data_IF_903966313699
#
_entry.id   IF_903966313699
#
_cell.length_a   1.000
_cell.length_b   1.000
_cell.length_c   1.000
_cell.angle_alpha   90.00
_cell.angle_beta   90.00
_cell.angle_gamma   90.00
#
_symmetry.space_group_name_H-M   'P 1'
#
loop_
_entity.id
_entity.type
_entity.pdbx_description
1 polymer ?
#
# COMPACT_ATOMS: atom_id res chain seq x y z
N UNK A 1 -5.87 -26.34 2.60
CA UNK A 1 -5.03 -25.77 3.59
C UNK A 1 -5.32 -24.57 4.16
N UNK A 2 -5.41 -24.02 5.67
CA UNK A 2 -6.18 -22.84 5.88
C UNK A 2 -4.93 -21.60 6.17
N UNK A 3 -5.12 -20.40 5.66
CA UNK A 3 -4.50 -19.32 5.88
C UNK A 3 -4.00 -19.03 7.36
N UNK A 4 -3.33 -18.70 8.18
CA UNK A 4 -2.59 -17.89 8.98
C UNK A 4 -2.18 -17.23 9.17
N UNK A 5 -3.35 -16.32 10.42
CA UNK A 5 -3.15 -14.71 10.81
C UNK A 5 -2.57 -14.88 12.13
N UNK A 6 -1.51 -14.74 12.08
CA UNK A 6 -0.21 -14.74 13.36
C UNK A 6 0.05 -13.04 13.97
N UNK A 7 -0.72 -12.46 14.98
CA UNK A 7 -0.88 -11.24 15.66
C UNK A 7 -0.42 -11.05 16.75
N UNK A 8 0.69 -10.06 16.97
CA UNK A 8 1.45 -9.56 18.21
C UNK A 8 -0.18 -8.98 18.93
N UNK A 9 0.28 -8.67 20.44
CA UNK A 9 -1.19 -8.37 21.12
C UNK A 9 -0.16 -6.47 21.65
N UNK A 10 0.73 -6.77 21.46
CA UNK A 10 1.74 -5.43 22.40
C UNK A 10 1.98 -4.61 21.23
N UNK A 11 1.53 -3.24 21.24
CA UNK A 11 1.95 -2.55 19.85
C UNK A 11 1.22 -2.29 18.75
N UNK A 12 0.55 -3.36 18.69
CA UNK A 12 -0.59 -3.99 17.55
C UNK A 12 -1.87 -4.08 18.10
N UNK A 13 -2.31 -4.67 18.98
CA UNK A 13 -3.55 -4.67 19.31
C UNK A 13 -4.09 -3.71 20.15
N UNK A 14 -3.14 -4.05 21.27
CA UNK A 14 -3.27 -3.22 22.34
C UNK A 14 -2.16 -1.85 22.10
N UNK A 15 -2.03 -0.45 22.71
CA UNK A 15 -1.28 0.70 22.77
C UNK A 15 -0.33 -0.31 23.59
N UNK A 16 0.88 -0.26 23.18
CA UNK A 16 2.25 -0.42 24.39
C UNK A 16 2.95 1.21 24.80
N UNK A 17 2.70 1.02 25.81
CA UNK A 17 3.26 2.06 27.29
C UNK A 17 4.21 2.12 26.66
N UNK A 18 4.68 3.59 26.61
CA UNK A 18 6.40 3.90 26.69
C UNK A 18 7.80 3.92 27.17
N UNK A 19 6.81 3.28 29.03
CA UNK A 19 7.70 3.08 30.07
C UNK A 19 8.38 2.06 30.06
N UNK A 20 7.60 1.16 30.04
CA UNK A 20 8.01 -0.13 30.97
C UNK A 20 7.47 -1.58 29.96
N UNK A 21 6.25 -0.90 28.90
CA UNK A 21 6.28 -1.70 27.85
C UNK A 21 5.54 -2.94 28.27
N UNK A 22 4.28 -2.61 29.52
CA UNK A 22 3.79 -3.74 30.27
C UNK A 22 2.68 -3.14 30.58
N UNK A 23 1.25 -3.96 29.86
CA UNK A 23 -0.13 -3.64 29.87
C UNK A 23 -0.39 -4.61 31.37
N UNK A 24 -0.38 -4.01 32.15
CA UNK A 24 -0.58 -4.41 33.49
C UNK A 24 -1.37 -3.73 34.67
N UNK A 25 -2.25 -2.43 34.38
CA UNK A 25 -3.16 -1.61 34.59
C UNK A 25 -4.39 -0.96 33.72
N UNK A 26 -5.29 -0.88 34.22
CA UNK A 26 -6.49 -0.47 33.43
C UNK A 26 -6.15 1.48 32.58
N UNK A 27 -5.29 1.98 32.94
CA UNK A 27 -4.99 3.06 32.58
C UNK A 27 -3.81 3.28 31.23
N UNK A 28 -3.15 1.44 30.91
CA UNK A 28 -2.91 1.16 30.35
C UNK A 28 -3.16 0.46 29.39
N UNK A 29 -4.45 -0.27 29.29
CA UNK A 29 -5.22 -0.69 28.83
C UNK A 29 -5.67 -0.06 27.41
N UNK A 30 -5.31 0.77 26.19
CA UNK A 30 -5.77 0.77 25.51
C UNK A 30 -5.93 0.34 24.32
N UNK A 31 -6.84 0.19 23.48
CA UNK A 31 -6.63 -0.30 21.91
C UNK A 31 -5.98 0.77 20.98
N UNK A 32 -5.22 0.23 20.16
CA UNK A 32 -4.61 0.91 18.63
C UNK A 32 -5.85 1.01 17.97
N UNK A 33 -5.62 2.48 17.83
CA UNK A 33 -6.89 2.88 16.87
C UNK A 33 -7.25 2.31 15.55
N UNK A 34 -8.48 1.64 15.52
CA UNK A 34 -8.77 0.94 14.14
C UNK A 34 -8.83 -0.64 14.76
N UNK A 35 -7.90 -1.09 15.43
CA UNK A 35 -7.85 -2.32 15.77
C UNK A 35 -9.12 -3.63 16.37
N UNK A 36 -10.17 -3.14 16.85
CA UNK A 36 -11.27 -3.53 17.38
C UNK A 36 -12.27 -3.41 15.83
N UNK A 37 -12.58 -2.24 15.26
CA UNK A 37 -13.26 -2.55 13.79
C UNK A 37 -12.46 -3.51 12.70
N UNK A 38 -11.45 -2.92 12.56
CA UNK A 38 -10.65 -4.15 11.26
C UNK A 38 -10.35 -5.62 11.82
N UNK A 39 -11.03 -5.86 12.64
CA UNK A 39 -10.32 -6.98 13.61
C UNK A 39 -11.93 -7.82 13.21
N UNK A 40 -12.85 -7.01 13.27
CA UNK A 40 -14.11 -7.80 13.64
C UNK A 40 -14.50 -7.54 12.07
N UNK A 41 -13.67 -6.88 10.90
CA UNK A 41 -14.32 -6.92 9.70
C UNK A 41 -13.46 -8.07 9.09
N UNK A 42 -12.18 -8.10 9.82
CA UNK A 42 -11.17 -9.81 9.50
C UNK A 42 -12.25 -11.22 9.41
N UNK A 43 -12.74 -10.91 10.83
CA UNK A 43 -13.28 -12.06 11.61
C UNK A 43 -15.02 -12.13 10.58
N UNK A 44 -15.36 -11.14 10.11
CA UNK A 44 -16.69 -11.67 9.39
C UNK A 44 -17.02 -11.79 8.09
N UNK A 45 -15.77 -11.23 7.22
CA UNK A 45 -15.29 -11.06 5.78
C UNK A 45 -14.36 -12.17 5.13
N UNK A 46 -12.90 -12.29 5.49
CA UNK A 46 -11.89 -13.45 5.67
C UNK A 46 -11.81 -14.58 6.48
N UNK A 47 -11.41 -15.53 6.12
CA UNK A 47 -11.03 -16.77 6.71
C UNK A 47 -9.61 -17.46 6.67
N UNK A 48 -9.31 -16.95 8.16
CA UNK A 48 -8.52 -17.27 8.52
C UNK A 48 -8.19 -17.54 9.60
N UNK A 49 -7.41 -18.14 9.80
CA UNK A 49 -6.85 -19.63 11.33
C UNK A 49 -5.55 -18.21 11.99
N UNK A 50 -6.57 -17.44 13.04
CA UNK A 50 -6.33 -15.96 13.75
C UNK A 50 -5.52 -16.85 15.17
N UNK A 51 -4.09 -16.52 15.12
CA UNK A 51 -3.54 -16.61 15.80
C UNK A 51 -2.44 -15.67 17.11
N UNK A 52 -3.13 -15.16 18.16
CA UNK A 52 -2.47 -14.33 18.68
C UNK A 52 -0.77 -14.74 18.50
N UNK A 53 0.05 -14.49 18.96
CA UNK A 53 1.71 -14.81 19.58
C UNK A 53 2.29 -13.69 20.24
N UNK A 54 2.53 -13.71 21.22
CA UNK A 54 3.04 -12.77 22.45
C UNK A 54 4.19 -13.00 23.31
N UNK A 55 5.14 -12.05 23.31
CA UNK A 55 6.59 -12.29 24.08
C UNK A 55 6.09 -11.52 25.82
N UNK A 56 5.93 -12.43 26.70
CA UNK A 56 5.82 -11.41 28.27
C UNK A 56 6.83 -11.56 28.82
N UNK A 57 7.20 -10.54 29.19
CA UNK A 57 8.70 -10.70 29.50
C UNK A 57 8.28 -11.05 31.23
N UNK A 58 9.03 -12.31 31.82
CA UNK A 58 8.95 -13.03 33.13
C UNK A 58 7.37 -12.99 33.94
N UNK A 59 6.80 -13.37 32.63
CA UNK A 59 4.99 -13.76 32.80
C UNK A 59 4.95 -14.77 34.05
N UNK A 60 4.49 -14.99 35.03
CA UNK A 60 4.41 -15.53 36.40
C UNK A 60 5.15 -15.47 37.29
N UNK A 61 6.72 -14.51 36.97
CA UNK A 61 7.30 -14.52 38.01
C UNK A 61 6.95 -13.78 39.50
N UNK A 62 7.40 -13.09 40.34
CA UNK A 62 7.53 -12.25 40.97
C UNK A 62 7.44 -10.66 40.43
N UNK A 63 8.18 -10.49 39.44
CA UNK A 63 8.19 -9.12 38.94
C UNK A 63 7.33 -9.07 37.87
N UNK A 64 6.47 -9.68 37.57
CA UNK A 64 5.34 -9.86 36.76
C UNK A 64 4.09 -10.95 36.80
N UNK A 65 3.71 -10.67 38.10
CA UNK A 65 2.92 -11.91 38.59
C UNK A 65 1.08 -11.99 37.52
N UNK A 66 0.92 -13.23 37.21
CA UNK A 66 -0.44 -13.65 36.44
C UNK A 66 -1.60 -12.64 36.71
N UNK A 67 -1.49 -12.38 37.96
CA UNK A 67 -2.81 -11.29 38.61
C UNK A 67 -2.22 -9.74 37.65
N UNK A 68 -1.20 -9.87 37.34
CA UNK A 68 -0.97 -8.44 36.55
C UNK A 68 -0.76 -8.32 35.13
N UNK A 69 -1.30 -9.46 34.45
CA UNK A 69 -1.56 -10.17 33.14
C UNK A 69 -2.99 -9.80 32.71
N UNK A 70 -3.24 -11.41 33.26
CA UNK A 70 -4.70 -12.03 32.84
C UNK A 70 -6.03 -11.09 32.46
N UNK A 71 -6.30 -10.01 34.24
CA UNK A 71 -7.70 -8.99 33.97
C UNK A 71 -7.48 -8.23 32.48
N UNK A 72 -5.98 -7.61 32.29
CA UNK A 72 -6.36 -6.97 31.19
C UNK A 72 -6.23 -7.61 29.66
N UNK A 73 -5.39 -8.61 29.74
CA UNK A 73 -5.62 -9.90 28.85
C UNK A 73 -6.97 -10.24 28.15
N UNK A 74 -7.52 -10.54 29.45
CA UNK A 74 -9.38 -10.52 28.83
C UNK A 74 -9.92 -9.96 28.99
N UNK A 75 -9.83 -8.73 29.29
CA UNK A 75 -10.49 -7.19 29.00
C UNK A 75 -10.89 -7.29 27.75
N UNK A 76 -9.28 -7.27 27.29
CA UNK A 76 -9.11 -7.14 25.79
C UNK A 76 -10.19 -8.37 25.21
N UNK A 77 -9.43 -9.46 25.31
CA UNK A 77 -10.36 -10.61 24.80
C UNK A 77 -12.08 -10.25 24.42
N UNK A 78 -12.58 -10.60 25.84
CA UNK A 78 -13.72 -9.91 26.16
C UNK A 78 -14.58 -8.88 24.68
N UNK A 79 -13.86 -7.74 24.88
CA UNK A 79 -13.82 -6.64 24.12
C UNK A 79 -13.89 -7.02 22.57
N UNK A 80 -12.74 -7.75 22.14
CA UNK A 80 -13.39 -8.28 21.02
C UNK A 80 -14.07 -9.55 20.37
N UNK A 81 -14.55 -9.92 21.41
CA UNK A 81 -15.72 -11.04 21.41
C UNK A 81 -16.89 -10.47 21.34
N UNK A 82 -17.55 -9.25 22.17
CA UNK A 82 -18.56 -8.72 22.09
C UNK A 82 -18.65 -8.24 20.54
N UNK A 83 -17.24 -7.70 19.83
CA UNK A 83 -17.08 -7.33 18.28
C UNK A 83 -17.46 -8.47 17.41
N UNK A 84 -16.90 -9.79 17.63
CA UNK A 84 -17.19 -10.92 16.61
C UNK A 84 -15.85 -11.68 16.20
N UNK A 85 -15.19 -11.12 17.17
CA UNK A 85 -13.44 -11.24 16.87
C UNK A 85 -13.23 -12.37 17.71
N UNK A 86 -12.69 -13.48 18.25
CA UNK A 86 -12.13 -14.56 18.54
C UNK A 86 -10.63 -15.13 18.14
N UNK A 87 -10.12 -15.19 18.93
CA UNK A 87 -8.86 -15.99 18.60
C UNK A 87 -8.92 -17.58 18.24
N UNK A 88 -8.26 -17.76 17.27
CA UNK A 88 -8.85 -19.63 17.28
C UNK A 88 -7.42 -20.42 18.22
N UNK A 89 -6.68 -19.58 18.60
CA UNK A 89 -5.35 -19.38 19.22
C UNK A 89 -4.25 -18.85 19.75
N UNK A 90 -3.69 -18.97 21.06
CA UNK A 90 -3.03 -17.95 21.99
C UNK A 90 -1.96 -18.63 22.07
N UNK A 91 -0.60 -17.72 21.63
CA UNK A 91 1.16 -18.53 22.06
C UNK A 91 1.36 -17.39 22.45
N UNK A 92 1.66 -17.56 23.99
CA UNK A 92 2.32 -16.48 25.06
C UNK A 92 3.59 -17.27 25.60
N UNK A 93 4.54 -16.64 25.00
CA UNK A 93 6.10 -17.07 25.15
C UNK A 93 6.21 -16.17 27.11
N UNK A 94 6.96 -16.54 27.63
CA UNK A 94 6.67 -15.91 29.21
C UNK A 94 8.44 -15.56 29.41
N UNK A 95 8.95 -16.45 28.72
CA UNK A 95 10.94 -16.43 29.09
C UNK A 95 10.91 -14.58 28.94
N UNK A 96 12.38 -14.54 29.56
CA UNK A 96 12.95 -12.73 29.42
C UNK A 96 13.55 -12.95 28.10
N UNK A 97 13.69 -12.27 27.79
CA UNK A 97 14.79 -11.74 26.16
C UNK A 97 16.10 -12.32 26.62
N UNK A 98 16.53 -12.21 27.51
CA UNK A 98 18.54 -12.43 28.33
C UNK A 98 18.40 -13.90 27.90
N UNK A 99 17.37 -14.84 28.05
CA UNK A 99 17.41 -15.89 28.50
C UNK A 99 17.59 -16.91 26.54
N UNK A 100 17.26 -16.24 25.78
CA UNK A 100 17.37 -16.44 24.24
C UNK A 100 17.27 -18.01 23.83
N UNK A 101 15.73 -18.12 24.14
CA UNK A 101 14.75 -19.54 24.58
C UNK A 101 14.03 -19.41 22.74
N UNK A 102 14.25 -20.56 22.47
CA UNK A 102 13.71 -21.02 20.85
C UNK A 102 12.17 -21.01 20.53
N UNK A 103 11.57 -21.08 21.99
CA UNK A 103 9.67 -20.81 22.05
C UNK A 103 9.69 -19.36 22.36
N UNK A 104 10.40 -18.31 22.36
CA UNK A 104 10.47 -16.64 22.02
C UNK A 104 10.62 -16.36 20.91
N UNK A 105 9.38 -15.43 20.11
CA UNK A 105 10.33 -15.10 19.09
C UNK A 105 11.23 -13.89 18.80
N UNK A 106 11.87 -13.77 18.06
CA UNK A 106 12.01 -14.37 16.66
C UNK A 106 11.36 -16.10 16.47
N UNK A 107 11.86 -16.63 17.71
CA UNK A 107 11.92 -18.68 17.78
C UNK A 107 10.47 -19.15 17.39
N UNK A 108 10.75 -20.25 16.92
CA UNK A 108 8.73 -21.33 16.16
C UNK A 108 9.05 -22.43 17.33
N UNK A 109 9.79 -22.58 18.53
CA UNK A 109 8.94 -23.65 18.71
C UNK A 109 8.16 -23.78 19.22
N UNK A 110 7.45 -22.82 19.91
CA UNK A 110 5.78 -23.31 19.91
C UNK A 110 4.77 -23.04 19.22
N UNK A 111 5.48 -23.17 17.57
CA UNK A 111 4.47 -23.13 16.81
C UNK A 111 4.35 -24.28 15.63
N UNK A 112 5.82 -25.08 16.13
CA UNK A 112 5.64 -25.96 15.45
C UNK A 112 4.52 -26.91 14.55
N UNK A 113 3.84 -27.29 15.38
CA UNK A 113 2.31 -27.75 15.17
C UNK A 113 1.39 -27.02 14.06
N UNK A 114 1.82 -25.91 13.98
CA UNK A 114 1.12 -24.74 12.85
C UNK A 114 1.59 -24.71 11.64
N UNK A 115 3.14 -25.40 10.89
CA UNK A 115 3.87 -25.49 10.15
C UNK A 115 3.60 -26.59 9.34
N UNK A 116 2.91 -27.67 9.59
CA UNK A 116 2.11 -28.63 8.84
C UNK A 116 1.72 -28.18 7.16
N UNK A 117 2.38 -28.17 6.12
CA UNK A 117 1.95 -27.69 4.94
C UNK A 117 0.56 -28.68 4.67
N UNK A 118 0.51 -29.81 5.28
CA UNK A 118 -1.01 -30.32 4.78
C UNK A 118 -2.63 -29.72 5.04
N UNK A 119 -2.07 -28.63 6.90
CA UNK A 119 -2.83 -28.36 7.05
C UNK A 119 -3.15 -26.70 6.85
N UNK A 120 -1.98 -26.12 6.72
CA UNK A 120 -1.65 -24.25 6.75
C UNK A 120 -0.67 -24.46 5.28
N UNK A 121 -1.19 -22.87 4.88
CA UNK A 121 -0.64 -21.99 3.62
C UNK A 121 -0.06 -21.06 4.29
N UNK A 122 1.35 -21.48 4.98
CA UNK A 122 2.16 -20.71 5.37
C UNK A 122 2.24 -19.24 4.08
N UNK A 123 2.56 -19.91 2.73
CA UNK A 123 3.40 -18.61 1.58
C UNK A 123 2.23 -17.58 1.64
N UNK A 124 0.73 -18.27 2.28
CA UNK A 124 -0.07 -17.23 2.19
C UNK A 124 -0.48 -16.11 3.37
N UNK A 125 0.08 -16.67 4.46
CA UNK A 125 -0.14 -16.46 6.00
C UNK A 125 0.67 -15.43 6.10
N UNK A 126 0.23 -14.43 7.06
CA UNK A 126 0.78 -13.22 7.83
C UNK A 126 1.20 -13.26 8.96
N UNK A 127 2.49 -12.27 9.33
CA UNK A 127 2.66 -11.99 10.97
C UNK A 127 2.39 -10.43 10.56
N UNK A 128 1.47 -9.82 11.79
CA UNK A 128 1.18 -8.54 12.09
C UNK A 128 1.87 -8.65 13.18
N UNK A 129 3.28 -7.19 13.12
CA UNK A 129 3.73 -7.21 14.69
C UNK A 129 4.50 -5.19 14.31
N UNK A 130 4.79 -5.23 15.13
CA UNK A 130 5.26 -3.71 15.35
C UNK A 130 7.02 -3.66 15.97
N UNK A 131 7.18 -4.90 16.10
CA UNK A 131 9.17 -4.84 16.42
C UNK A 131 9.86 -6.32 15.16
N UNK A 132 11.20 -6.07 15.32
CA UNK A 132 11.52 -6.67 14.50
C UNK A 132 11.68 -8.19 14.76
N UNK A 133 11.23 -8.20 15.77
CA UNK A 133 11.51 -10.29 15.99
C UNK A 133 10.13 -10.91 15.61
N UNK A 134 9.24 -9.85 15.08
CA UNK A 134 7.86 -10.64 14.57
C UNK A 134 7.78 -10.26 13.50
N UNK A 135 8.84 -9.81 12.45
CA UNK A 135 8.92 -9.62 10.98
C UNK A 135 10.30 -11.20 10.93
N UNK A 136 11.16 -11.09 11.84
CA UNK A 136 11.89 -12.11 12.12
C UNK A 136 11.02 -13.82 12.26
N UNK A 137 10.27 -13.46 13.17
CA UNK A 137 9.38 -14.63 13.26
C UNK A 137 8.57 -15.18 11.62
N UNK A 138 8.16 -14.27 11.16
CA UNK A 138 7.32 -14.33 9.97
C UNK A 138 7.99 -15.21 9.04
N UNK A 139 9.73 -14.69 9.03
CA UNK A 139 10.48 -15.02 7.80
C UNK A 139 10.87 -16.81 8.52
N UNK A 140 10.88 -16.47 10.12
CA UNK A 140 11.24 -17.96 10.35
C UNK A 140 9.96 -19.11 10.26
N UNK A 141 8.83 -18.55 9.90
CA UNK A 141 7.69 -19.19 9.51
C UNK A 141 7.94 -19.32 8.18
N UNK A 142 8.31 -18.63 7.33
CA UNK A 142 8.06 -19.02 5.99
C UNK A 142 6.62 -18.52 5.05
N UNK A 143 6.31 -17.21 6.23
CA UNK A 143 5.61 -16.79 6.20
C UNK A 143 5.57 -15.05 5.50
N UNK A 144 4.77 -14.23 5.29
CA UNK A 144 4.67 -12.74 4.96
C UNK A 144 4.71 -11.90 6.07
N UNK A 145 5.56 -11.04 6.25
CA UNK A 145 5.48 -9.78 7.31
C UNK A 145 4.58 -8.98 6.85
N UNK A 146 3.94 -8.17 8.32
CA UNK A 146 3.27 -6.98 8.13
C UNK A 146 3.54 -6.08 9.11
N UNK A 147 4.30 -5.55 8.34
CA UNK A 147 5.07 -4.31 9.97
C UNK A 147 4.20 -2.85 10.11
N UNK A 148 3.86 -3.10 11.07
CA UNK A 148 2.92 -2.12 12.05
C UNK A 148 3.70 -1.32 12.46
N UNK A 149 4.04 0.32 11.87
CA UNK A 149 4.81 0.97 12.33
C UNK A 149 4.28 1.42 13.75
N UNK A 150 5.36 1.17 14.85
CA UNK A 150 4.87 2.28 15.59
C UNK A 150 6.13 3.51 16.07
N UNK A 151 5.93 4.55 16.78
CA UNK A 151 6.94 5.11 17.60
C UNK A 151 8.23 4.41 18.21
N UNK A 152 7.71 3.47 18.84
CA UNK A 152 8.52 3.52 19.99
C UNK A 152 9.62 1.97 19.21
N UNK A 153 9.39 1.65 18.31
CA UNK A 153 9.93 0.77 17.76
C UNK A 153 10.64 0.80 16.28
N UNK A 154 11.81 0.90 15.95
CA UNK A 154 12.30 0.88 14.65
C UNK A 154 13.39 0.26 14.29
N UNK A 155 13.28 0.18 13.04
CA UNK A 155 14.67 -1.19 12.65
C UNK A 155 15.84 -0.68 12.30
N UNK A 156 17.03 -1.29 12.64
CA UNK A 156 17.86 -0.85 12.57
C UNK A 156 18.53 -1.13 10.68
N UNK A 157 19.42 0.30 10.92
CA UNK A 157 19.52 -0.36 9.03
C UNK A 157 20.26 -1.77 8.40
N UNK A 158 20.83 -2.86 9.06
CA UNK A 158 21.01 -4.08 9.16
C UNK A 158 19.75 -4.69 8.93
N UNK A 159 18.84 -5.10 10.06
CA UNK A 159 17.79 -5.28 10.19
C UNK A 159 16.41 -5.01 8.88
N UNK A 160 16.59 -3.89 8.88
CA UNK A 160 15.81 -3.09 7.38
C UNK A 160 16.02 -3.79 6.62
N UNK A 161 17.45 -3.86 6.08
CA UNK A 161 17.52 -4.67 4.41
C UNK A 161 17.80 -6.19 4.80
N UNK A 162 18.13 -6.49 5.93
CA UNK A 162 17.54 -8.62 6.12
C UNK A 162 15.73 -9.05 6.23
N UNK A 163 15.32 -7.86 6.29
CA UNK A 163 13.69 -7.80 6.55
C UNK A 163 12.70 -7.14 5.67
N UNK A 164 13.53 -6.28 4.88
CA UNK A 164 12.53 -6.05 3.89
C UNK A 164 12.04 -7.05 2.93
N UNK A 165 12.61 -7.95 2.75
CA UNK A 165 11.90 -8.98 1.43
C UNK A 165 10.97 -10.00 2.21
N UNK A 166 10.50 -10.07 3.12
CA UNK A 166 9.65 -10.70 4.23
C UNK A 166 8.48 -9.55 4.05
N UNK A 167 8.22 -8.07 4.41
CA UNK A 167 7.44 -7.53 4.53
C UNK A 167 6.62 -7.26 3.24
N UNK A 168 5.38 -7.56 3.37
CA UNK A 168 4.65 -7.43 2.43
C UNK A 168 3.66 -6.59 2.37
N UNK A 169 3.49 -5.70 3.62
CA UNK A 169 2.94 -4.37 3.75
C UNK A 169 3.77 -3.62 5.18
N UNK A 170 3.58 -2.82 4.96
CA UNK A 170 4.35 -1.59 6.10
C UNK A 170 3.40 -0.24 6.00
N UNK A 171 2.68 -0.29 7.32
CA UNK A 171 1.62 0.87 7.33
C UNK A 171 1.66 1.08 9.13
N UNK A 172 0.74 2.07 9.67
CA UNK A 172 0.51 2.32 10.74
C UNK A 172 -1.01 2.36 11.35
N UNK A 173 -1.52 2.27 10.13
CA UNK A 173 -3.02 2.02 10.26
C UNK A 173 -3.58 0.55 9.83
N UNK A 174 -4.58 -0.23 11.17
CA UNK A 174 -5.39 -0.83 10.82
C UNK A 174 -6.52 -1.05 9.16
N UNK A 175 -6.89 -0.12 9.25
CA UNK A 175 -7.92 0.13 8.08
C UNK A 175 -7.23 -0.41 6.84
N UNK A 176 -5.51 0.00 6.83
CA UNK A 176 -4.83 -0.55 5.49
C UNK A 176 -4.26 -1.66 5.15
N UNK A 177 -4.03 -2.88 7.09
CA UNK A 177 -4.01 -3.91 6.92
C UNK A 177 -5.15 -4.51 6.43
N UNK A 178 -6.69 -4.39 7.05
CA UNK A 178 -7.82 -4.69 6.58
C UNK A 178 -8.29 -4.57 5.23
N UNK A 179 -7.78 -3.59 4.61
CA UNK A 179 -7.70 -3.29 2.90
C UNK A 179 -7.08 -3.99 2.36
N UNK A 180 -5.19 -4.59 2.54
CA UNK A 180 -4.36 -5.05 1.90
C UNK A 180 -4.88 -6.78 2.17
N UNK A 181 -5.49 -6.70 3.68
CA UNK A 181 -5.71 -8.50 3.66
C UNK A 181 -6.83 -9.03 2.89
N UNK A 182 -7.90 -7.69 2.57
CA UNK A 182 -9.07 -8.25 1.38
C UNK A 182 -8.62 -8.45 0.22
N UNK A 183 -8.26 -7.07 -0.44
CA UNK A 183 -7.97 -6.85 -1.49
C UNK A 183 -6.46 -7.10 -2.43
N UNK A 184 -5.54 -7.44 -1.24
CA UNK A 184 -3.69 -7.15 -2.09
C UNK A 184 -3.51 -5.69 -2.23
N UNK A 185 -2.59 -5.60 -2.65
CA UNK A 185 -1.95 -4.46 -2.96
C UNK A 185 -2.12 -4.67 -4.60
N UNK A 186 -2.17 -3.45 -5.48
CA UNK A 186 -2.51 -3.35 -7.10
C UNK A 186 -0.89 -2.85 -7.30
N UNK A 187 -0.21 -4.11 -7.60
CA UNK A 187 0.86 -3.93 -8.14
C UNK A 187 0.82 -4.91 -9.80
N UNK A 188 1.55 -3.86 -10.20
CA UNK A 188 1.90 -4.40 -12.03
C UNK A 188 3.52 -4.25 -12.21
N UNK A 189 4.50 -4.96 -12.54
CA UNK A 189 4.94 -5.12 -13.47
C UNK A 189 5.17 -5.07 -14.83
N UNK A 190 5.30 -4.14 -16.08
CA UNK A 190 4.96 -4.45 -17.48
C UNK A 190 6.30 -3.78 -18.08
N UNK A 191 6.56 -4.53 -19.20
CA UNK A 191 7.79 -4.46 -20.13
C UNK A 191 7.17 -3.87 -21.64
N UNK A 192 7.67 -3.16 -22.11
CA UNK A 192 6.74 -2.93 -23.93
C UNK A 192 8.50 -2.54 -24.49
N UNK A 193 8.52 -3.45 -25.24
CA UNK A 193 9.76 -3.30 -26.01
C UNK A 193 9.35 -3.11 -27.51
N UNK A 194 10.10 -2.32 -28.31
CA UNK A 194 9.99 -1.90 -30.00
C UNK A 194 11.25 -2.05 -30.41
N UNK A 195 11.38 -1.57 -31.65
CA UNK A 195 13.01 -1.14 -32.11
C UNK A 195 13.16 0.16 -31.94
N UNK A 196 12.73 0.65 -31.35
CA UNK A 196 12.95 2.30 -30.84
C UNK A 196 13.10 2.48 -29.66
N UNK A 197 12.04 1.66 -28.96
CA UNK A 197 12.12 1.54 -27.20
C UNK A 197 11.85 0.65 -26.73
N UNK A 198 12.58 0.37 -25.04
CA UNK A 198 12.34 -0.41 -24.42
C UNK A 198 12.13 0.16 -22.76
N UNK A 199 11.19 0.00 -22.63
CA UNK A 199 10.57 0.83 -21.13
C UNK A 199 10.24 -0.40 -20.31
N UNK A 200 10.67 -0.53 -19.05
CA UNK A 200 10.09 -0.98 -18.15
C UNK A 200 9.29 -0.46 -16.96
N UNK A 201 8.66 -1.03 -16.54
CA UNK A 201 7.49 -0.14 -15.20
C UNK A 201 7.20 -0.78 -14.54
N UNK A 202 7.27 -0.74 -12.89
CA UNK A 202 6.62 -1.29 -11.89
C UNK A 202 5.76 -0.25 -11.43
N UNK A 203 4.82 -0.57 -10.99
CA UNK A 203 3.56 0.12 -10.54
C UNK A 203 3.14 0.04 -9.01
N UNK A 204 3.18 0.15 -8.11
CA UNK A 204 1.92 -0.02 -7.30
C UNK A 204 0.98 0.85 -6.88
N UNK A 205 -0.31 0.96 -7.30
CA UNK A 205 -1.39 1.91 -7.08
C UNK A 205 -1.75 2.07 -5.49
N UNK A 206 -1.66 1.38 -4.73
CA UNK A 206 -1.41 1.39 -3.56
C UNK A 206 -0.49 1.93 -2.48
N UNK A 207 0.82 2.59 -3.09
CA UNK A 207 1.86 3.12 -3.01
C UNK A 207 1.98 4.23 -1.72
N UNK A 208 2.88 4.94 -1.72
CA UNK A 208 3.06 5.51 -0.48
C UNK A 208 3.99 7.57 -1.45
N UNK A 209 3.85 7.18 -2.78
CA UNK A 209 4.49 7.67 -3.78
C UNK A 209 5.59 8.02 -3.40
N UNK A 210 6.50 6.98 -3.61
CA UNK A 210 7.85 6.82 -3.97
C UNK A 210 8.14 6.77 -5.44
N UNK A 211 9.14 7.17 -6.16
CA UNK A 211 9.54 6.94 -7.51
C UNK A 211 10.95 6.68 -7.26
N UNK A 212 11.17 5.74 -9.12
CA UNK A 212 12.77 6.08 -9.69
C UNK A 212 12.08 6.10 -11.24
N UNK A 213 12.68 7.32 -11.20
CA UNK A 213 12.31 7.34 -12.96
C UNK A 213 13.22 7.57 -13.74
N UNK A 214 13.85 6.92 -14.75
CA UNK A 214 14.69 7.93 -15.45
C UNK A 214 14.08 7.34 -17.32
N UNK A 215 13.68 8.28 -17.87
CA UNK A 215 13.38 8.27 -19.20
C UNK A 215 14.76 8.54 -20.36
N UNK A 216 15.68 8.85 -19.67
CA UNK A 216 16.46 10.48 -20.46
C UNK A 216 16.32 11.29 -20.31
N UNK A 217 15.14 11.99 -20.16
CA UNK A 217 14.17 13.66 -20.23
C UNK A 217 14.18 13.53 -18.92
N UNK A 218 15.18 14.72 -18.44
CA UNK A 218 14.31 15.68 -17.16
C UNK A 218 13.62 15.82 -16.90
N UNK A 219 12.95 16.25 -17.91
CA UNK A 219 11.70 17.68 -17.47
C UNK A 219 10.29 16.69 -17.42
N UNK A 220 10.81 15.26 -18.14
CA UNK A 220 9.61 14.20 -18.26
C UNK A 220 9.67 13.41 -17.14
N UNK A 221 10.99 13.16 -16.63
CA UNK A 221 10.75 12.36 -15.25
C UNK A 221 10.65 13.35 -13.97
N UNK A 222 11.02 14.77 -14.10
CA UNK A 222 10.35 15.30 -13.27
C UNK A 222 8.21 15.46 -13.48
N UNK A 223 8.38 15.07 -14.24
CA UNK A 223 6.76 15.35 -14.17
C UNK A 223 5.93 13.58 -13.98
N UNK A 224 6.81 13.20 -14.09
CA UNK A 224 6.40 11.31 -13.66
C UNK A 224 6.33 11.08 -12.31
N UNK A 225 7.34 11.79 -11.78
CA UNK A 225 7.85 11.75 -10.18
C UNK A 225 6.28 12.67 -9.59
N UNK A 226 5.77 13.63 -10.15
CA UNK A 226 4.49 14.66 -9.77
C UNK A 226 3.50 13.43 -9.30
N UNK A 227 2.95 12.13 -10.28
CA UNK A 227 2.09 11.56 -10.94
C UNK A 227 2.48 10.48 -9.64
N UNK A 228 3.73 10.05 -9.09
CA UNK A 228 4.03 9.04 -7.63
C UNK A 228 3.21 9.77 -7.02
N UNK A 229 4.24 11.04 -6.60
CA UNK A 229 4.10 12.07 -5.03
C UNK A 229 2.41 12.44 -4.82
N UNK A 230 2.20 12.69 -6.08
CA UNK A 230 0.70 13.01 -5.68
C UNK A 230 0.05 12.26 -5.78
N UNK A 231 -0.29 11.32 -6.74
CA UNK A 231 -1.49 9.85 -6.52
C UNK A 231 -1.03 9.31 -5.79
N UNK A 232 0.15 8.99 -4.67
CA UNK A 232 0.33 8.68 -3.77
C UNK A 232 0.23 6.71 -4.10
N UNK A 233 1.33 6.54 -4.91
CA UNK A 233 1.51 5.31 -5.88
C UNK A 233 3.17 5.65 -6.07
N UNK A 234 3.73 3.88 -5.73
CA UNK A 234 4.88 3.64 -5.92
C UNK A 234 4.80 3.63 -7.68
N UNK A 235 6.40 4.57 -8.06
CA UNK A 235 6.46 4.11 -9.27
C UNK A 235 7.63 3.99 -10.06
N UNK A 236 8.37 2.86 -10.41
CA UNK A 236 9.50 2.89 -11.37
C UNK A 236 8.98 2.84 -12.69
N UNK A 237 9.97 3.67 -13.12
CA UNK A 237 10.08 3.85 -14.95
C UNK A 237 11.82 3.73 -15.00
N UNK A 238 11.53 2.90 -15.97
CA UNK A 238 13.24 2.65 -17.02
C UNK A 238 12.87 2.90 -18.50
N UNK A 239 13.37 3.96 -19.26
CA UNK A 239 13.13 3.81 -20.49
C UNK A 239 14.78 3.68 -21.42
N UNK A 240 15.11 3.09 -22.16
CA UNK A 240 16.45 3.03 -23.11
C UNK A 240 15.55 3.76 -24.49
N UNK A 241 15.11 4.69 -25.51
CA UNK A 241 14.71 5.36 -26.17
C UNK A 241 15.88 5.81 -27.19
N UNK A 242 15.24 6.16 -28.76
CA UNK A 242 15.95 6.93 -29.39
C UNK A 242 16.79 8.37 -29.34
N UNK A 243 16.70 8.38 -28.41
CA UNK A 243 16.78 10.22 -28.37
C UNK A 243 17.68 11.04 -29.19
N UNK A 244 18.57 10.02 -29.76
CA UNK A 244 19.72 10.71 -30.72
C UNK A 244 18.57 11.13 -31.95
N UNK A 245 17.62 10.53 -32.43
CA UNK A 245 16.52 11.04 -33.19
C UNK A 245 16.04 12.02 -33.32
N UNK A 246 14.71 11.89 -31.82
CA UNK A 246 14.13 12.54 -31.24
C UNK A 246 13.95 12.70 -29.96
N UNK A 247 12.93 13.49 -28.76
CA UNK A 247 12.31 12.79 -27.81
C UNK A 247 10.99 12.04 -28.50
N UNK A 248 10.34 12.34 -29.27
CA UNK A 248 9.27 11.76 -29.91
C UNK A 248 8.32 10.05 -29.52
N UNK A 249 9.28 9.10 -30.03
CA UNK A 249 9.28 7.76 -29.21
C UNK A 249 9.14 7.47 -27.94
N UNK A 250 10.53 8.29 -27.27
CA UNK A 250 10.42 8.13 -25.67
C UNK A 250 9.21 8.78 -24.71
N UNK A 251 8.82 9.69 -25.74
CA UNK A 251 7.96 9.99 -24.51
C UNK A 251 6.62 9.40 -24.96
N UNK A 252 6.12 9.22 -26.25
CA UNK A 252 4.98 8.47 -26.77
C UNK A 252 5.05 6.89 -26.36
N UNK A 253 5.86 6.11 -26.29
CA UNK A 253 6.11 4.82 -25.89
C UNK A 253 5.95 4.31 -24.36
N UNK A 254 6.38 5.41 -23.56
CA UNK A 254 6.48 5.60 -22.07
C UNK A 254 5.16 5.75 -21.95
N UNK A 255 4.12 6.96 -22.69
CA UNK A 255 2.80 6.68 -22.08
C UNK A 255 2.15 5.72 -22.06
N UNK A 256 2.13 4.71 -23.38
CA UNK A 256 1.80 3.71 -23.61
C UNK A 256 1.95 2.69 -22.68
N UNK A 257 2.91 2.37 -22.01
CA UNK A 257 3.40 1.16 -20.95
C UNK A 257 2.73 1.99 -19.99
N UNK A 258 3.00 2.81 -20.16
CA UNK A 258 2.14 3.45 -18.21
C UNK A 258 0.64 3.38 -17.95
N UNK A 259 0.31 3.87 -19.14
CA UNK A 259 -1.52 3.30 -19.70
C UNK A 259 -1.67 2.05 -19.41
N UNK A 260 -0.78 0.79 -20.11
CA UNK A 260 -0.80 -0.34 -19.86
C UNK A 260 -0.89 -0.71 -18.62
N UNK A 261 0.13 -0.47 -17.80
CA UNK A 261 0.28 -0.73 -16.41
C UNK A 261 -1.06 -0.86 -15.85
N UNK A 262 -1.03 0.39 -15.82
CA UNK A 262 -2.75 1.02 -15.09
C UNK A 262 -3.22 0.35 -15.20
N UNK A 263 -4.14 -0.35 -16.40
CA UNK A 263 -5.03 -0.95 -17.28
C UNK A 263 -4.79 -2.52 -16.38
N UNK A 264 -3.88 -2.88 -16.55
CA UNK A 264 -3.75 -4.40 -15.48
C UNK A 264 -3.89 -4.28 -13.87
N UNK A 265 -2.97 -2.83 -13.29
CA UNK A 265 -3.17 -2.75 -12.36
C UNK A 265 -4.88 -2.62 -11.58
N UNK A 266 -5.79 -1.97 -12.61
CA UNK A 266 -6.84 -1.75 -12.05
C UNK A 266 -7.87 -2.75 -12.87
N UNK A 267 -7.36 -3.49 -13.33
CA UNK A 267 -8.62 -4.69 -14.34
C UNK A 267 -9.57 -4.84 -13.00
N UNK A 268 -9.51 -5.52 -11.35
CA UNK A 268 -10.96 -4.76 -10.67
C UNK A 268 -11.29 -4.11 -10.56
N UNK A 269 -12.14 -3.27 -10.99
CA UNK A 269 -12.72 -1.65 -10.73
C UNK A 269 -13.75 -1.95 -9.27
N UNK A 270 -14.14 -2.93 -8.37
CA UNK A 270 -15.15 -3.08 -7.49
C UNK A 270 -14.29 -2.03 -6.46
N UNK A 271 -15.43 -0.92 -5.49
CA UNK A 271 -14.97 -0.52 -4.62
C UNK A 271 -14.70 0.80 -5.01
N UNK A 272 -13.70 1.43 -6.73
CA UNK A 272 -13.14 2.08 -6.72
C UNK A 272 -14.82 3.61 -6.54
N UNK A 273 -13.70 4.84 -6.62
CA UNK A 273 -14.56 6.45 -6.45
C UNK A 273 -14.94 7.00 -7.77
N UNK A 274 -14.11 6.10 -8.85
CA UNK A 274 -14.47 6.27 -10.05
C UNK A 274 -14.40 7.77 -10.85
N UNK A 275 -14.15 8.89 -10.43
CA UNK A 275 -14.64 10.17 -10.86
C UNK A 275 -13.10 10.89 -9.69
N UNK A 276 -12.70 12.25 -10.41
CA UNK A 276 -11.30 12.80 -10.06
C UNK A 276 -11.95 14.73 -10.82
N UNK A 277 -11.39 15.73 -9.74
CA UNK A 277 -11.76 16.95 -9.97
C UNK A 277 -10.44 17.83 -9.79
N UNK A 278 -10.20 18.96 -9.95
CA UNK A 278 -9.38 20.11 -10.37
C UNK A 278 -8.87 20.74 -9.45
N UNK A 279 -7.30 21.64 -9.72
CA UNK A 279 -6.74 22.35 -8.61
C UNK A 279 -6.22 23.68 -9.19
N UNK A 280 -5.82 24.31 -8.44
CA UNK A 280 -5.24 25.71 -9.45
C UNK A 280 -3.66 25.26 -8.39
N UNK A 281 -2.75 26.51 -9.56
CA UNK A 281 -1.53 26.67 -9.47
C UNK A 281 -1.05 27.89 -9.74
N UNK A 282 -0.72 28.92 -8.99
CA UNK A 282 -0.33 30.23 -9.47
C UNK A 282 -1.39 31.02 -10.02
N UNK A 283 -1.26 31.61 -11.17
CA UNK A 283 -2.35 32.33 -12.24
C UNK A 283 -3.27 31.21 -13.41
N UNK A 284 -2.71 29.86 -13.10
CA UNK A 284 -3.07 28.96 -13.68
C UNK A 284 -3.73 28.14 -13.25
N UNK A 285 -4.85 27.60 -13.68
CA UNK A 285 -6.09 26.58 -13.38
C UNK A 285 -6.26 25.48 -14.10
N UNK A 286 -5.89 24.23 -13.71
CA UNK A 286 -6.29 23.26 -14.63
C UNK A 286 -7.43 22.31 -13.96
N UNK A 287 -8.15 22.08 -14.89
CA UNK A 287 -9.43 20.58 -14.99
C UNK A 287 -9.47 19.38 -15.07
N UNK A 288 -8.96 18.33 -14.33
CA UNK A 288 -8.85 16.87 -14.95
C UNK A 288 -9.96 16.18 -14.19
N UNK A 289 -10.59 15.83 -15.07
CA UNK A 289 -12.08 14.28 -15.00
C UNK A 289 -11.45 13.61 -15.66
N UNK A 290 -11.50 12.72 -15.35
CA UNK A 290 -11.27 11.36 -15.48
C UNK A 290 -12.46 9.96 -14.99
N UNK A 291 -12.73 9.53 -16.22
CA UNK A 291 -13.73 7.87 -16.03
C UNK A 291 -13.14 6.78 -16.21
N UNK A 292 -12.57 5.91 -15.14
CA UNK A 292 -12.07 4.15 -15.19
C UNK A 292 -13.00 3.55 -15.87
N UNK A 293 -13.90 3.79 -16.92
CA UNK A 293 -14.92 2.83 -17.43
C UNK A 293 -14.73 1.90 -18.49
N UNK A 294 -13.75 1.81 -18.55
CA UNK A 294 -13.44 0.71 -19.72
C UNK A 294 -13.28 1.14 -21.40
N UNK A 295 -13.70 2.38 -21.78
CA UNK A 295 -13.69 3.13 -22.78
C UNK A 295 -12.59 4.89 -22.96
N UNK A 296 -12.49 4.43 -23.96
CA UNK A 296 -11.03 5.81 -24.28
C UNK A 296 -11.99 6.84 -25.17
N UNK A 297 -11.30 7.78 -24.60
CA UNK A 297 -12.03 9.33 -24.74
C UNK A 297 -11.28 10.29 -25.03
N UNK A 298 -10.85 11.13 -25.30
CA UNK A 298 -10.10 12.32 -24.80
C UNK A 298 -10.65 13.77 -24.87
N UNK A 299 -11.28 14.69 -24.37
CA UNK A 299 -10.89 16.26 -24.73
C UNK A 299 -10.38 17.00 -24.08
N UNK A 300 -9.45 17.53 -25.18
CA UNK A 300 -8.48 18.70 -24.48
C UNK A 300 -8.69 19.91 -24.65
N UNK A 301 -8.55 20.79 -23.58
CA UNK A 301 -9.20 22.00 -23.72
C UNK A 301 -7.84 23.14 -23.04
N UNK A 302 -6.65 22.75 -23.66
CA UNK A 302 -5.57 23.80 -23.02
C UNK A 302 -4.82 24.27 -24.59
N UNK A 303 -4.37 25.31 -23.95
CA UNK A 303 -3.44 26.15 -25.41
C UNK A 303 -2.00 26.10 -25.22
N UNK A 304 -1.38 26.45 -25.47
CA UNK A 304 0.16 26.90 -25.09
C UNK A 304 0.98 27.50 -25.84
N UNK A 305 0.89 28.83 -25.89
CA UNK A 305 2.38 29.65 -26.67
C UNK A 305 3.09 29.66 -26.96
N UNK A 306 4.39 28.80 -26.05
CA UNK A 306 5.80 28.31 -26.35
C UNK A 306 5.70 27.08 -27.18
N UNK A 307 6.58 27.30 -27.93
CA UNK A 307 6.83 25.82 -28.98
C UNK A 307 7.48 24.67 -27.81
N UNK A 308 8.74 25.18 -26.83
CA UNK A 308 8.86 24.60 -26.14
C UNK A 308 8.59 24.61 -24.15
N UNK A 309 8.73 24.09 -23.43
CA UNK A 309 9.21 24.45 -21.99
C UNK A 309 10.19 23.11 -21.61
N UNK A 310 11.31 23.89 -21.27
CA UNK A 310 12.29 23.34 -21.34
C UNK A 310 12.58 22.63 -22.84
N UNK A 311 13.34 21.44 -22.86
CA UNK A 311 13.10 20.86 -24.05
C UNK A 311 12.43 20.49 -24.66
N UNK A 312 10.87 20.14 -24.23
CA UNK A 312 9.81 19.60 -24.05
C UNK A 312 8.65 20.26 -25.16
N UNK A 313 8.46 19.60 -26.31
CA UNK A 313 7.56 20.76 -27.43
C UNK A 313 6.45 20.57 -26.60
N UNK A 314 5.57 21.26 -26.57
CA UNK A 314 4.27 21.87 -26.16
C UNK A 314 2.92 20.92 -26.43
N UNK A 315 3.25 20.52 -27.98
CA UNK A 315 2.00 19.83 -28.91
C UNK A 315 2.19 18.24 -27.93
N UNK A 316 3.49 17.88 -27.64
CA UNK A 316 3.36 16.41 -27.25
C UNK A 316 2.40 16.50 -25.30
N UNK A 317 1.97 17.30 -24.86
CA UNK A 317 1.36 16.71 -23.39
C UNK A 317 0.32 16.58 -23.95
N UNK A 318 -0.49 17.49 -25.49
CA UNK A 318 -1.62 16.53 -25.78
C UNK A 318 -1.27 15.12 -26.24
N UNK A 319 -0.33 15.09 -27.05
CA UNK A 319 -0.02 13.45 -27.52
C UNK A 319 0.08 12.68 -26.14
N UNK A 320 0.80 12.77 -24.97
CA UNK A 320 0.79 11.82 -23.65
C UNK A 320 -0.41 11.59 -23.32
N UNK A 321 -1.83 12.34 -23.16
CA UNK A 321 -2.51 12.91 -22.59
C UNK A 321 -3.80 12.02 -23.41
N UNK A 322 -3.38 11.95 -25.16
CA UNK A 322 -4.56 11.09 -25.31
C UNK A 322 -3.64 9.62 -25.59
N UNK A 323 -2.76 9.20 -25.87
CA UNK A 323 -2.03 7.87 -25.63
C UNK A 323 -2.58 7.25 -24.68
N UNK A 324 -2.17 8.21 -23.01
CA UNK A 324 -2.55 7.41 -21.96
C UNK A 324 -3.85 6.81 -21.64
N UNK A 325 -4.79 7.97 -22.55
CA UNK A 325 -6.51 7.72 -22.05
C UNK A 325 -7.15 6.57 -23.11
N UNK A 326 -6.14 5.85 -24.07
CA UNK A 326 -6.24 5.10 -25.17
C UNK A 326 -5.80 3.82 -24.25
N UNK A 327 -4.62 3.69 -23.97
CA UNK A 327 -3.97 2.32 -23.51
C UNK A 327 -4.86 1.93 -22.07
N UNK A 328 -4.77 3.34 -21.12
CA UNK A 328 -5.78 3.10 -20.06
C UNK A 328 -7.13 2.96 -20.23
N UNK A 329 -7.94 2.72 -21.38
CA UNK A 329 -9.34 3.13 -21.63
C UNK A 329 -10.56 3.39 -20.49
N UNK A 330 -9.94 4.86 -20.23
CA UNK A 330 -10.38 5.69 -19.41
C UNK A 330 -11.04 7.00 -20.36
N UNK A 331 -11.98 7.65 -19.86
CA UNK A 331 -12.88 9.06 -20.22
C UNK A 331 -11.71 9.98 -19.27
N UNK A 332 -11.08 10.61 -20.84
CA UNK A 332 -10.04 12.02 -19.95
C UNK A 332 -10.62 13.64 -20.91
N UNK A 333 -11.24 13.85 -19.79
CA UNK A 333 -11.72 15.94 -19.98
C UNK A 333 -10.16 16.68 -19.33
N UNK A 334 -9.70 17.17 -20.35
CA UNK A 334 -8.46 18.20 -19.60
C UNK A 334 -9.19 19.88 -20.07
N UNK A 335 -8.89 20.15 -19.31
CA UNK A 335 -9.10 22.34 -19.80
C UNK A 335 -7.85 23.10 -18.48
N UNK A 336 -7.45 23.43 -19.16
CA UNK A 336 -6.37 24.66 -18.45
C UNK A 336 -6.50 26.32 -19.05
N UNK A 337 -6.55 27.24 -17.99
CA UNK A 337 -6.04 28.66 -17.85
C UNK A 337 -5.08 28.87 -17.61
N UNK A 338 -4.45 29.84 -17.81
CA UNK A 338 -3.31 30.45 -17.44
C UNK A 338 -2.35 31.39 -17.90
N UNK A 339 -1.11 32.01 -17.89
CA UNK A 339 -0.40 32.90 -18.54
C UNK A 339 1.16 32.05 -18.89
N UNK A 340 1.49 31.07 -17.68
CA UNK A 340 2.62 30.68 -17.71
C UNK A 340 2.81 29.30 -18.18
N UNK A 341 3.40 28.55 -19.32
CA UNK A 341 2.97 27.39 -19.86
C UNK A 341 3.51 26.40 -18.82
N UNK A 342 4.67 27.23 -18.19
CA UNK A 342 4.95 25.26 -17.08
C UNK A 342 3.75 25.46 -15.97
N UNK A 343 3.44 26.94 -15.32
CA UNK A 343 2.21 26.92 -14.25
C UNK A 343 1.29 25.95 -15.28
N UNK A 344 0.58 26.13 -16.17
CA UNK A 344 -0.36 25.30 -16.60
C UNK A 344 0.14 24.02 -16.93
N UNK A 345 0.98 23.50 -16.91
CA UNK A 345 1.65 22.08 -17.37
C UNK A 345 1.47 21.04 -16.20
N UNK A 346 2.62 22.08 -14.76
CA UNK A 346 2.75 21.26 -13.54
C UNK A 346 0.75 21.23 -13.24
N UNK A 347 0.35 22.15 -13.51
CA UNK A 347 -1.00 21.77 -13.16
C UNK A 347 -2.35 21.24 -13.25
N UNK A 348 -1.82 20.63 -14.33
CA UNK A 348 -2.72 19.82 -15.43
C UNK A 348 -1.90 18.60 -14.81
N UNK A 349 -0.37 18.45 -14.66
CA UNK A 349 -0.06 16.77 -14.21
C UNK A 349 -0.45 16.75 -12.87
N UNK A 350 -0.86 17.74 -11.84
CA UNK A 350 -0.96 17.41 -10.28
C UNK A 350 -2.55 17.34 -10.74
N UNK A 351 -3.40 18.03 -10.68
CA UNK A 351 -4.89 17.84 -10.95
C UNK A 351 -5.14 16.52 -11.61
N UNK A 352 -4.28 16.23 -12.80
CA UNK A 352 -4.58 14.25 -13.33
C UNK A 352 -4.16 13.40 -12.17
N UNK A 353 -2.74 14.00 -11.51
CA UNK A 353 -2.34 12.98 -10.58
C UNK A 353 -3.55 12.41 -9.43
N UNK A 354 -4.74 14.10 -8.78
CA UNK A 354 -5.05 14.28 -7.79
C UNK A 354 -6.48 13.54 -8.61
N UNK A 355 -6.91 13.22 -9.51
CA UNK A 355 -8.08 12.71 -10.17
C UNK A 355 -8.37 11.44 -9.84
N UNK A 356 -6.54 10.50 -10.50
CA UNK A 356 -6.31 9.61 -10.40
C UNK A 356 -6.25 8.78 -9.22
N UNK A 357 -5.69 9.42 -8.29
CA UNK A 357 -5.75 8.83 -6.66
C UNK A 357 -7.55 8.90 -6.08
N UNK A 358 -7.95 9.86 -6.86
CA UNK A 358 -9.19 10.03 -6.65
C UNK A 358 -10.19 8.61 -6.75
N UNK A 359 -10.16 8.62 -8.05
CA UNK A 359 -10.82 7.59 -8.71
C UNK A 359 -10.67 6.14 -8.61
N UNK A 360 -9.27 6.00 -8.18
CA UNK A 360 -8.52 4.61 -8.03
C UNK A 360 -8.78 4.48 -6.08
N UNK A 361 -9.34 4.96 -5.79
CA UNK A 361 -9.78 4.68 -4.11
C UNK A 361 -10.62 3.65 -3.80
N UNK A 362 -10.03 3.16 -3.10
CA UNK A 362 -11.19 1.24 -2.41
C UNK A 362 -11.90 2.15 -0.82
N UNK A 363 -13.11 2.07 -1.54
CA UNK A 363 -14.10 2.06 -0.14
C UNK A 363 -13.70 0.70 0.63
N UNK A 364 -13.01 0.48 1.75
CA UNK A 364 -13.26 -0.97 2.27
C UNK A 364 -13.95 -1.31 2.39
N UNK A 365 -15.23 -1.02 2.77
CA UNK A 365 -16.53 -0.83 3.60
C UNK A 365 -17.59 -1.69 2.58
N UNK A 366 -16.86 -1.53 0.91
CA UNK A 366 -18.03 -1.86 -0.31
C UNK A 366 -17.63 -2.08 -1.52
N UNK A 367 -17.97 -3.52 -1.05
CA UNK A 367 -17.55 -4.22 -2.39
C UNK A 367 -18.21 -3.72 -3.68
N UNK A 368 -19.51 -3.19 -3.64
CA UNK A 368 -20.32 -2.70 -5.05
C UNK A 368 -19.03 -2.32 -6.50
N UNK A 369 -19.91 -3.16 -7.51
CA UNK A 369 -18.59 -2.27 -8.67
C UNK A 369 -20.01 -1.03 -9.01
N UNK A 370 -19.17 0.47 -9.02
CA UNK A 370 -19.74 1.69 -9.27
C UNK A 370 -20.64 1.72 -10.85
N UNK A 371 -21.00 0.50 -11.24
CA UNK A 371 -21.81 0.66 -12.79
C UNK A 371 -23.36 -0.42 -12.33
N UNK A 372 -24.31 0.72 -13.04
CA UNK A 372 -25.55 0.27 -12.85
C UNK A 372 -25.81 -1.18 -14.07
N UNK A 373 -24.94 -1.50 -15.26
CA UNK A 373 -25.07 -2.49 -15.82
C UNK A 373 -24.40 -3.79 -15.41
N UNK A 374 -24.13 -3.88 -13.91
CA UNK A 374 -23.00 -5.02 -13.47
C UNK A 374 -21.78 -5.07 -14.34
N UNK A 375 -21.12 -4.48 -15.16
CA UNK A 375 -19.81 -4.51 -15.73
C UNK A 375 -19.27 -3.38 -16.22
N UNK A 376 -17.86 -3.20 -15.95
CA UNK A 376 -16.98 -2.26 -16.91
C UNK A 376 -15.26 -2.75 -17.40
#
# INVERSE_FOLDING_TARGET
>A
MKRILFIDRDGVVLQEPPVDFQIDAVDKTSFVPGAITALSHIAADLDYYKVMVTNQDGLGTDSYPESDFFPYHNLMLRTLEGEGFVFDEMIIDRTFAAAQKPTRKPGTALLTHLMDPQQFDLANSYVIGDRWSDLALAKNLGCKAIYFRSALHSLTPEQETELRPVIALETDSWTSIYAFLKAGLRTVVHDRNTHETQIHIELNADGNGQSKIDTGIGFFDHMLDQIARHGKMDLVVKVKGDLHIDEHHTIEDTGIALGEAFAKALADKRGMERYGYALPMDEAEAKVLIDFGGRNWIVWDASFKREKVGEMPTEMFFHFFKSFSDAAKCNLNISCSGENEHHKIEAIFKAFAKAIRMAVRRDPFSNQLPSTKGVL
#
